data_IF_665342811353
#
_entry.id   IF_665342811353
#
_cell.length_a   1.000
_cell.length_b   1.000
_cell.length_c   1.000
_cell.angle_alpha   90.00
_cell.angle_beta   90.00
_cell.angle_gamma   90.00
#
_symmetry.space_group_name_H-M   'P 1'
#
loop_
_entity.id
_entity.type
_entity.pdbx_description
1 polymer ?
#
# COMPACT_ATOMS: atom_id res chain seq x y z
N UNK A 1 12.90 -8.15 14.19
CA UNK A 1 13.06 -9.74 13.75
C UNK A 1 11.59 -9.59 13.29
N UNK A 2 11.23 -10.03 12.04
CA UNK A 2 9.63 -10.07 11.20
C UNK A 2 9.43 -12.14 11.57
N UNK A 3 9.66 -12.56 12.86
CA UNK A 3 9.01 -13.88 13.32
C UNK A 3 7.90 -13.70 14.11
N UNK A 4 7.04 -15.11 14.03
CA UNK A 4 6.09 -14.86 14.05
C UNK A 4 5.46 -15.78 15.34
N UNK A 5 4.68 -15.95 16.21
CA UNK A 5 3.67 -16.29 16.87
C UNK A 5 2.77 -17.88 16.85
N UNK A 6 2.78 -18.61 16.41
CA UNK A 6 1.45 -18.76 16.09
C UNK A 6 0.09 -18.68 17.27
N UNK A 7 -0.82 -18.04 16.57
CA UNK A 7 -1.42 -18.50 17.83
C UNK A 7 -3.14 -19.78 17.96
N UNK A 8 -3.19 -20.09 18.81
CA UNK A 8 -3.11 -19.68 20.13
C UNK A 8 -1.18 -20.13 20.90
N UNK A 9 -0.63 -19.62 21.00
CA UNK A 9 0.76 -19.91 21.47
C UNK A 9 0.87 -19.55 23.58
N UNK A 10 1.25 -20.80 23.52
CA UNK A 10 1.45 -21.05 24.78
C UNK A 10 3.08 -20.29 25.20
N UNK A 11 3.15 -20.06 26.63
CA UNK A 11 4.11 -19.11 27.19
C UNK A 11 5.52 -19.83 27.16
N UNK A 12 7.02 -19.17 26.31
CA UNK A 12 7.80 -19.64 25.80
C UNK A 12 7.63 -20.12 24.91
N UNK A 13 6.88 -20.32 24.05
CA UNK A 13 6.78 -20.67 22.50
C UNK A 13 7.91 -19.78 21.60
N UNK A 14 8.72 -20.61 21.43
CA UNK A 14 9.58 -19.96 20.30
C UNK A 14 9.00 -19.07 18.71
N UNK A 15 9.46 -18.16 18.52
CA UNK A 15 9.33 -17.73 17.41
C UNK A 15 9.74 -18.35 16.22
N UNK A 16 8.55 -18.58 14.71
CA UNK A 16 8.73 -19.02 14.06
C UNK A 16 8.96 -17.78 13.07
N UNK A 17 10.29 -18.09 12.48
CA UNK A 17 10.89 -17.65 11.03
C UNK A 17 10.23 -17.24 10.00
N UNK A 18 9.89 -16.02 9.92
CA UNK A 18 9.41 -15.76 8.66
C UNK A 18 9.91 -15.36 7.67
N UNK A 19 9.74 -16.47 6.56
CA UNK A 19 10.28 -16.86 4.90
C UNK A 19 9.47 -15.28 4.05
N UNK A 20 10.54 -14.62 4.02
CA UNK A 20 9.96 -13.19 3.37
C UNK A 20 10.69 -13.38 1.50
N UNK A 21 9.54 -12.75 1.00
CA UNK A 21 10.12 -13.16 -0.83
C UNK A 21 10.03 -11.34 -1.17
N UNK A 22 10.64 -10.91 -1.60
CA UNK A 22 10.51 -9.65 -2.16
C UNK A 22 10.40 -9.82 -3.42
N UNK A 23 9.55 -8.58 -3.94
CA UNK A 23 9.16 -8.38 -5.50
C UNK A 23 9.10 -7.43 -5.86
N UNK A 24 8.91 -7.02 -7.25
CA UNK A 24 8.75 -5.65 -8.04
C UNK A 24 8.17 -5.55 -9.54
N UNK A 25 7.80 -4.29 -9.84
CA UNK A 25 6.55 -4.28 -10.72
C UNK A 25 7.04 -4.98 -12.23
N UNK A 26 8.41 -4.90 -12.24
CA UNK A 26 9.17 -5.47 -13.46
C UNK A 26 9.04 -6.87 -13.69
N UNK A 27 8.74 -7.65 -12.17
CA UNK A 27 9.16 -8.83 -12.21
C UNK A 27 7.66 -9.59 -12.34
N UNK A 28 7.03 -10.70 -12.32
CA UNK A 28 6.12 -11.57 -12.16
C UNK A 28 6.61 -12.62 -11.05
N UNK A 29 5.74 -13.23 -10.33
CA UNK A 29 6.37 -14.35 -9.37
C UNK A 29 5.10 -15.47 -9.27
N UNK A 30 5.67 -16.68 -8.44
CA UNK A 30 4.40 -17.42 -8.17
C UNK A 30 4.14 -17.85 -6.85
N UNK A 31 3.23 -17.88 -6.79
CA UNK A 31 2.17 -18.41 -5.37
C UNK A 31 1.25 -19.81 -6.12
N UNK A 32 2.11 -21.09 -5.30
CA UNK A 32 1.44 -22.31 -6.24
C UNK A 32 1.46 -21.93 -7.40
N UNK A 33 0.03 -22.64 -8.29
CA UNK A 33 -0.37 -22.54 -9.65
C UNK A 33 -0.64 -21.52 -10.12
N UNK A 34 -0.14 -20.10 -8.98
CA UNK A 34 -1.05 -18.89 -9.63
C UNK A 34 0.27 -17.90 -10.20
N UNK A 35 0.01 -16.89 -11.12
CA UNK A 35 1.56 -16.27 -11.13
C UNK A 35 0.96 -15.34 -11.12
N UNK A 36 1.92 -14.02 -10.49
CA UNK A 36 0.78 -12.95 -10.17
C UNK A 36 2.19 -11.74 -10.47
N UNK A 37 1.56 -11.10 -11.20
CA UNK A 37 2.01 -9.38 -11.75
C UNK A 37 1.62 -8.22 -10.80
N UNK A 38 2.49 -7.88 -10.01
CA UNK A 38 2.69 -6.69 -9.37
C UNK A 38 2.64 -5.33 -9.83
N UNK A 39 1.67 -4.37 -9.81
CA UNK A 39 2.41 -3.17 -10.71
C UNK A 39 1.71 -2.17 -9.22
N UNK A 40 3.12 -0.89 -9.48
CA UNK A 40 2.85 -0.09 -8.33
C UNK A 40 1.36 0.89 -8.75
N UNK A 41 1.15 1.27 -7.67
CA UNK A 41 -0.57 2.21 -7.13
C UNK A 41 0.08 3.17 -6.39
N UNK A 42 -0.74 4.34 -6.04
CA UNK A 42 -0.39 5.89 -6.22
C UNK A 42 -1.23 5.39 -4.42
N UNK A 43 -0.57 5.98 -3.24
CA UNK A 43 -0.81 6.07 -2.18
C UNK A 43 0.38 6.75 -1.18
N UNK A 44 -0.52 6.89 -0.11
CA UNK A 44 0.29 7.49 0.98
C UNK A 44 1.72 6.97 1.31
N UNK A 45 1.96 5.64 1.29
CA UNK A 45 3.30 4.97 1.45
C UNK A 45 3.79 4.54 0.13
N UNK A 46 4.80 4.65 0.18
CA UNK A 46 5.96 4.37 -0.90
C UNK A 46 5.48 2.45 -0.89
N UNK A 47 5.54 1.94 -1.79
CA UNK A 47 5.61 0.28 -2.05
C UNK A 47 4.00 0.26 -1.81
N UNK A 48 3.09 0.44 -2.47
CA UNK A 48 1.87 -0.17 -2.94
C UNK A 48 1.58 -0.67 -4.31
N UNK A 49 0.94 -1.66 -3.98
CA UNK A 49 0.64 -2.06 -4.96
C UNK A 49 -0.55 -3.02 -5.16
N UNK A 50 -0.96 -2.81 -6.47
CA UNK A 50 -2.54 -3.59 -7.50
C UNK A 50 -1.63 -5.26 -7.88
N UNK A 51 -2.51 -5.62 -8.24
CA UNK A 51 -2.07 -7.20 -8.07
C UNK A 51 -2.95 -7.84 -10.04
N UNK A 52 -2.33 -8.14 -10.35
CA UNK A 52 -3.14 -8.99 -11.96
C UNK A 52 -2.79 -10.25 -11.40
N UNK A 53 -3.74 -11.48 -10.88
CA UNK A 53 -4.06 -12.55 -10.60
C UNK A 53 -3.97 -13.58 -11.43
N UNK A 54 -3.35 -14.29 -12.46
CA UNK A 54 -3.49 -15.38 -13.36
C UNK A 54 -3.97 -16.74 -12.90
N UNK A 55 -4.75 -17.38 -13.09
CA UNK A 55 -5.22 -18.36 -12.62
C UNK A 55 -5.91 -19.08 -14.09
N UNK A 56 -6.14 -20.50 -13.79
CA UNK A 56 -6.43 -21.33 -14.80
C UNK A 56 -8.22 -21.29 -15.44
N UNK A 57 -8.38 -20.29 -14.66
CA UNK A 57 -9.71 -19.26 -15.65
C UNK A 57 -9.97 -17.85 -16.45
N UNK A 58 -8.48 -17.77 -16.08
CA UNK A 58 -8.61 -16.14 -15.96
C UNK A 58 -8.06 -15.34 -15.22
N UNK A 59 -8.11 -13.90 -15.45
CA UNK A 59 -7.29 -13.22 -14.75
C UNK A 59 -8.17 -12.69 -13.64
N UNK A 60 -7.85 -12.55 -12.10
CA UNK A 60 -8.78 -11.89 -11.32
C UNK A 60 -7.42 -10.64 -10.58
N UNK A 61 -8.21 -9.30 -10.91
CA UNK A 61 -7.19 -7.97 -10.58
C UNK A 61 -7.76 -7.70 -8.73
N UNK A 62 -6.73 -7.73 -8.14
CA UNK A 62 -6.77 -6.61 -6.61
C UNK A 62 -6.19 -5.56 -6.72
N UNK A 63 -6.87 -4.52 -6.25
CA UNK A 63 -6.82 -2.94 -6.72
C UNK A 63 -5.82 -2.46 -5.55
N UNK A 64 -5.56 -3.48 -4.21
CA UNK A 64 -5.69 -2.32 -3.10
C UNK A 64 -6.27 -1.69 -2.47
N UNK A 65 -5.80 -0.19 -2.02
CA UNK A 65 -6.15 0.95 -1.41
C UNK A 65 -5.92 1.77 -3.23
N UNK A 66 -6.89 1.92 -3.43
CA UNK A 66 -6.83 2.69 -5.13
C UNK A 66 -7.18 4.20 -4.58
N UNK A 67 -5.91 5.17 -4.85
CA UNK A 67 -5.88 6.61 -5.06
C UNK A 67 -5.51 7.42 -6.65
N UNK A 68 -6.14 8.07 -6.83
CA UNK A 68 -5.86 8.71 -7.94
C UNK A 68 -5.04 10.30 -7.58
N UNK A 69 -4.93 10.50 -6.62
CA UNK A 69 -4.74 12.36 -5.97
C UNK A 69 -3.71 12.03 -4.92
N UNK A 70 -2.75 11.19 -4.65
CA UNK A 70 -1.40 11.13 -3.87
C UNK A 70 -0.40 11.50 -4.84
N UNK A 71 0.91 11.29 -4.34
CA UNK A 71 1.75 11.99 -5.33
C UNK A 71 2.03 11.58 -6.85
N UNK A 72 1.35 10.39 -6.60
CA UNK A 72 2.53 9.43 -8.04
C UNK A 72 1.03 8.95 -8.83
N UNK A 73 -0.03 9.94 -9.23
CA UNK A 73 -1.53 9.09 -9.80
C UNK A 73 -1.19 8.83 -10.94
N UNK A 74 -0.13 8.69 -11.65
CA UNK A 74 0.48 7.86 -13.24
C UNK A 74 0.91 6.43 -12.95
N UNK A 75 1.05 6.05 -11.37
CA UNK A 75 1.15 4.68 -10.87
C UNK A 75 -0.11 3.95 -11.31
N UNK A 76 -1.33 4.49 -10.83
CA UNK A 76 -2.58 3.95 -10.54
C UNK A 76 -2.99 4.09 -12.17
N UNK A 77 -3.14 5.12 -12.91
CA UNK A 77 -3.31 5.31 -14.12
C UNK A 77 -2.66 3.97 -15.05
N UNK A 78 -1.30 3.46 -14.86
CA UNK A 78 -0.93 2.67 -15.62
C UNK A 78 -0.85 1.23 -14.94
N UNK A 79 -1.65 0.94 -13.75
CA UNK A 79 -2.05 -0.37 -13.11
C UNK A 79 -3.45 -0.53 -13.89
N UNK A 80 -4.34 0.53 -14.33
CA UNK A 80 -5.80 0.85 -14.42
C UNK A 80 -5.43 0.25 -16.05
N UNK A 81 -4.88 0.76 -16.17
CA UNK A 81 -5.14 0.81 -18.39
C UNK A 81 -4.36 -0.97 -18.61
N UNK A 82 -3.75 -1.85 -17.26
CA UNK A 82 -3.39 -2.90 -17.67
C UNK A 82 -4.33 -3.85 -17.14
N UNK A 83 -4.78 -3.48 -15.67
CA UNK A 83 -5.91 -3.99 -15.24
C UNK A 83 -6.95 -4.25 -16.29
N UNK A 84 -7.47 -3.50 -17.07
CA UNK A 84 -8.07 -3.26 -18.57
C UNK A 84 -7.83 -4.24 -19.40
N UNK A 85 -6.48 -4.13 -20.07
CA UNK A 85 -6.08 -5.17 -21.06
C UNK A 85 -6.22 -6.63 -20.73
N UNK A 86 -6.18 -6.96 -19.45
CA UNK A 86 -6.44 -8.17 -19.25
C UNK A 86 -8.05 -8.89 -19.02
N UNK A 87 -8.72 -8.09 -19.57
CA UNK A 87 -10.46 -8.29 -19.19
C UNK A 87 -10.42 -9.29 -17.97
N UNK A 88 -10.81 -9.10 -17.04
CA UNK A 88 -10.41 -9.36 -15.27
C UNK A 88 -11.96 -9.98 -15.65
N UNK A 89 -11.96 -11.83 -14.97
CA UNK A 89 -13.06 -12.36 -14.53
C UNK A 89 -13.97 -11.74 -13.30
N UNK A 90 -12.71 -11.34 -12.67
CA UNK A 90 -13.47 -10.42 -11.16
C UNK A 90 -12.21 -9.54 -10.74
N UNK A 91 -12.73 -8.46 -10.33
CA UNK A 91 -12.30 -7.33 -9.69
C UNK A 91 -12.14 -7.05 -7.81
N UNK A 92 -11.44 -7.07 -7.45
CA UNK A 92 -11.39 -7.15 -6.02
C UNK A 92 -10.82 -5.15 -5.91
N UNK A 93 -11.82 -4.82 -5.64
CA UNK A 93 -11.45 -3.16 -5.09
C UNK A 93 -11.51 -2.55 -3.91
N UNK A 94 -10.69 -1.80 -3.14
CA UNK A 94 -11.48 -1.31 -1.87
C UNK A 94 -12.70 -0.61 -2.23
N UNK A 95 -13.33 -0.51 -0.65
CA UNK A 95 -14.88 0.23 -0.67
C UNK A 95 -14.55 1.07 0.31
N UNK A 96 -13.67 1.55 0.76
CA UNK A 96 -13.18 2.46 2.22
C UNK A 96 -14.11 3.54 1.45
N UNK A 97 -13.94 3.76 0.62
CA UNK A 97 -15.24 5.67 0.55
C UNK A 97 -16.24 5.69 -0.83
N UNK A 98 -16.67 4.55 -1.02
CA UNK A 98 -18.02 4.55 -1.99
C UNK A 98 -18.90 4.94 -1.44
N UNK A 99 -19.61 5.75 -0.36
CA UNK A 99 -20.23 6.60 0.18
C UNK A 99 -20.06 8.09 0.16
N UNK A 100 -18.75 8.51 -0.26
CA UNK A 100 -18.30 9.18 0.19
C UNK A 100 -18.39 10.43 -1.16
N UNK A 101 -18.89 11.61 -1.08
CA UNK A 101 -19.14 12.47 -2.05
C UNK A 101 -17.42 12.79 -2.71
N UNK A 102 -17.08 13.02 -3.99
CA UNK A 102 -15.75 13.22 -4.72
C UNK A 102 -15.96 14.54 -3.96
N UNK A 103 -14.52 14.63 -3.45
CA UNK A 103 -13.48 16.02 -3.54
C UNK A 103 -12.72 16.38 -3.96
N UNK A 104 -11.87 17.58 -4.61
CA UNK A 104 -11.20 17.50 -4.44
C UNK A 104 -10.11 17.39 -3.91
N UNK A 105 -9.47 16.74 -3.39
CA UNK A 105 -8.21 16.78 -2.25
C UNK A 105 -7.30 16.20 -3.12
N UNK A 106 -5.94 17.19 -2.95
CA UNK A 106 -4.55 16.47 -3.24
C UNK A 106 -3.70 16.53 -2.48
N UNK A 107 -2.46 15.34 -2.45
CA UNK A 107 -1.27 15.64 -1.86
C UNK A 107 -0.68 17.14 -2.27
N UNK A 108 -0.82 17.48 -3.41
CA UNK A 108 -0.02 18.71 -3.73
C UNK A 108 -0.75 19.91 -3.17
N UNK A 109 -2.19 19.90 -3.05
CA UNK A 109 -2.46 20.54 -2.50
C UNK A 109 -2.91 21.27 -1.11
N UNK A 110 -2.27 19.89 -0.22
CA UNK A 110 -2.41 19.72 0.96
C UNK A 110 -1.07 20.56 1.61
N UNK A 111 0.06 20.21 0.65
CA UNK A 111 1.59 20.74 0.76
C UNK A 111 1.96 21.60 0.54
N UNK A 112 0.94 22.20 -0.43
CA UNK A 112 0.83 24.27 -0.58
C UNK A 112 0.04 24.69 -0.01
N UNK A 113 -0.93 24.26 1.13
CA UNK A 113 -1.79 24.69 1.86
C UNK A 113 -0.79 24.73 3.22
N UNK A 114 -0.08 23.61 3.42
CA UNK A 114 1.11 23.38 4.73
C UNK A 114 1.91 24.37 4.77
N UNK A 115 2.27 24.50 3.82
CA UNK A 115 4.10 25.08 3.65
C UNK A 115 3.25 27.06 3.97
N UNK A 116 2.17 27.32 3.36
CA UNK A 116 1.86 28.60 3.70
C UNK A 116 1.41 28.97 4.99
N UNK A 117 0.80 27.58 5.52
CA UNK A 117 0.54 27.85 7.36
C UNK A 117 2.06 28.08 7.69
N UNK A 118 3.10 27.17 7.77
CA UNK A 118 3.88 27.32 8.07
C UNK A 118 4.88 28.74 8.30
N UNK A 119 4.47 29.68 6.51
CA UNK A 119 5.73 30.31 6.26
C UNK A 119 4.84 31.62 7.30
N UNK A 120 3.49 31.26 7.80
CA UNK A 120 2.92 32.73 8.40
C UNK A 120 2.86 32.54 10.01
N UNK A 121 3.56 31.10 10.80
CA UNK A 121 4.19 31.07 11.79
C UNK A 121 5.40 30.52 11.86
N UNK A 122 6.39 31.38 12.07
CA UNK A 122 8.24 31.27 12.19
C UNK A 122 8.31 31.03 13.64
N UNK A 123 7.56 31.19 14.59
CA UNK A 123 7.73 31.26 15.77
C UNK A 123 7.61 29.87 16.39
N UNK A 124 6.66 29.16 16.17
CA UNK A 124 5.67 27.90 16.68
C UNK A 124 4.90 27.06 15.60
N UNK A 125 5.22 25.53 15.49
CA UNK A 125 4.70 25.05 14.68
C UNK A 125 4.72 23.48 15.50
N UNK A 126 3.55 23.22 15.36
CA UNK A 126 3.13 21.49 15.47
C UNK A 126 2.75 20.70 14.58
N UNK A 127 2.74 20.03 14.25
CA UNK A 127 2.18 19.00 13.05
C UNK A 127 2.02 17.70 13.20
N UNK A 128 0.66 17.41 13.48
CA UNK A 128 0.17 15.97 13.46
C UNK A 128 0.16 15.34 12.01
N UNK A 129 1.24 14.46 12.11
CA UNK A 129 1.37 13.53 11.14
C UNK A 129 0.79 11.85 11.48
N UNK A 130 0.42 11.24 10.48
CA UNK A 130 -0.28 9.92 11.00
C UNK A 130 0.95 9.09 10.25
N UNK A 131 1.72 8.40 11.48
CA UNK A 131 2.54 7.62 11.05
C UNK A 131 2.54 6.07 10.79
N UNK A 132 2.13 5.32 9.62
CA UNK A 132 1.70 4.08 9.43
C UNK A 132 2.45 3.31 9.65
N UNK A 133 1.90 2.98 10.98
CA UNK A 133 2.75 1.77 11.69
C UNK A 133 2.93 0.80 11.39
N UNK A 134 3.94 0.10 10.52
CA UNK A 134 4.36 -1.01 10.32
C UNK A 134 5.89 -1.17 11.33
N UNK A 135 5.03 -1.61 12.63
CA UNK A 135 5.62 -2.11 13.89
C UNK A 135 6.44 -3.48 13.18
N UNK A 136 8.01 -2.97 13.67
CA UNK A 136 8.30 -4.43 13.03
C UNK A 136 9.54 -4.19 14.76
N UNK A 137 9.10 -4.67 15.32
CA UNK A 137 9.68 -5.00 16.71
C UNK A 137 10.41 -3.80 17.53
N UNK A 138 10.29 -3.84 19.08
CA UNK A 138 10.93 -2.83 19.68
C UNK A 138 12.94 -3.00 19.84
N UNK A 139 12.93 -1.44 19.41
CA UNK A 139 14.67 -1.88 19.98
C UNK A 139 14.65 -0.73 20.99
N UNK A 140 15.73 -0.73 22.20
CA UNK A 140 16.03 0.20 22.91
C UNK A 140 16.75 0.82 22.44
N UNK A 141 16.70 1.91 22.06
CA UNK A 141 17.57 3.47 22.01
C UNK A 141 18.54 3.78 23.30
N UNK A 142 19.16 3.04 23.67
CA UNK A 142 20.17 3.89 24.69
C UNK A 142 21.37 4.83 23.90
N UNK A 143 21.38 5.80 24.31
CA UNK A 143 22.06 6.78 24.16
C UNK A 143 23.38 6.78 23.66
#
# INVERSE_FOLDING_TARGET
>A
MLDFLPRPSKKGAKPVARKINEFRSDRSFRVGSLEIHPIHVDHSIPGAYGFIIYTSAGAVVYTDDVRLHGARPEMTQEFMAEAKAVKPLALICEGTRITDIPREESEQGMFREGNSLVAKHPDALCLPISISRTWIGSGRFTR
#
